data_IF_010670170378
#
_entry.id   IF_010670170378
#
_cell.length_a   1.000
_cell.length_b   1.000
_cell.length_c   1.000
_cell.angle_alpha   90.00
_cell.angle_beta   90.00
_cell.angle_gamma   90.00
#
_symmetry.space_group_name_H-M   'P 1'
#
loop_
_entity.id
_entity.type
_entity.pdbx_description
1 polymer ?
#
# COMPACT_ATOMS: atom_id res chain seq x y z
N UNK A 1 4.62 -8.94 2.53
CA UNK A 1 5.07 -7.78 3.89
C UNK A 1 5.81 -8.66 4.93
N UNK A 2 5.14 -9.19 5.60
CA UNK A 2 6.02 -10.03 7.07
C UNK A 2 7.39 -10.22 6.84
N UNK A 3 7.58 -11.26 5.73
CA UNK A 3 9.25 -11.26 5.29
C UNK A 3 10.03 -10.35 4.96
N UNK A 4 9.57 -9.37 4.61
CA UNK A 4 10.24 -8.11 4.10
C UNK A 4 10.07 -7.46 5.49
N UNK A 5 9.26 -7.32 6.18
CA UNK A 5 9.23 -6.74 7.53
C UNK A 5 10.42 -7.38 8.71
N UNK A 6 10.34 -8.71 8.92
CA UNK A 6 11.70 -9.67 9.27
C UNK A 6 13.18 -8.96 8.55
N UNK A 7 13.00 -9.11 7.45
CA UNK A 7 14.59 -8.70 6.74
C UNK A 7 14.93 -7.45 7.16
N UNK A 8 13.97 -6.21 7.41
CA UNK A 8 13.94 -5.02 7.59
C UNK A 8 14.27 -4.43 8.85
N UNK A 9 13.68 -5.51 9.85
CA UNK A 9 14.46 -5.34 11.68
C UNK A 9 15.56 -6.28 11.36
N UNK A 10 15.18 -7.53 11.00
CA UNK A 10 17.21 -7.93 11.05
C UNK A 10 18.20 -6.87 10.22
N UNK A 11 18.09 -6.43 9.63
CA UNK A 11 18.83 -5.02 9.45
C UNK A 11 19.22 -4.32 10.12
N UNK A 12 18.30 -3.51 10.97
CA UNK A 12 18.06 -2.57 12.23
C UNK A 12 18.74 -3.19 13.01
N UNK A 13 18.54 -4.86 13.38
CA UNK A 13 19.32 -5.48 14.54
C UNK A 13 20.96 -5.53 14.05
N UNK A 14 21.02 -5.61 13.15
CA UNK A 14 22.36 -5.89 12.26
C UNK A 14 23.51 -4.67 12.63
N UNK A 15 22.79 -3.64 12.61
CA UNK A 15 23.40 -2.05 12.03
C UNK A 15 23.37 -1.39 13.16
N UNK A 16 22.46 -2.08 14.86
CA UNK A 16 22.31 -1.53 16.08
C UNK A 16 21.18 -0.24 15.72
N UNK A 17 20.20 0.24 14.79
CA UNK A 17 19.66 0.95 14.37
C UNK A 17 19.80 2.13 13.60
N UNK A 18 21.46 2.10 13.27
CA UNK A 18 21.98 3.36 12.42
C UNK A 18 21.20 3.42 10.94
N UNK A 19 19.82 3.44 11.06
CA UNK A 19 19.37 3.50 9.72
C UNK A 19 18.32 5.35 9.73
N UNK A 20 17.97 5.68 8.66
CA UNK A 20 17.17 6.61 8.78
C UNK A 20 15.50 6.29 8.97
N UNK A 21 15.47 6.03 10.39
CA UNK A 21 13.89 6.30 10.63
C UNK A 21 12.77 6.32 9.97
N UNK A 22 13.02 7.87 9.91
CA UNK A 22 11.94 8.30 8.94
C UNK A 22 11.26 7.52 7.78
N UNK A 23 11.93 6.92 6.93
CA UNK A 23 12.14 6.08 5.99
C UNK A 23 11.00 4.89 6.07
N UNK A 24 11.06 4.22 7.58
CA UNK A 24 10.60 3.34 7.72
C UNK A 24 9.27 3.26 8.04
N UNK A 25 8.67 4.58 8.42
CA UNK A 25 6.94 5.48 7.98
C UNK A 25 6.67 5.14 6.55
N UNK A 26 7.49 5.17 5.41
CA UNK A 26 7.02 4.38 4.38
C UNK A 26 6.76 2.74 3.86
N UNK A 27 7.11 2.33 5.14
CA UNK A 27 7.24 0.72 4.77
C UNK A 27 5.74 -0.10 4.17
N UNK A 28 5.01 0.50 4.06
CA UNK A 28 3.65 -0.01 3.59
C UNK A 28 3.70 0.57 2.24
N UNK A 29 3.82 2.07 2.26
CA UNK A 29 3.73 2.37 0.64
C UNK A 29 4.61 2.07 -0.47
N UNK A 30 6.00 1.77 0.30
CA UNK A 30 6.89 1.29 -0.74
C UNK A 30 7.21 -0.30 -0.64
N UNK A 31 7.18 -0.67 0.03
CA UNK A 31 7.42 -2.10 0.11
C UNK A 31 5.96 -3.12 -0.22
N UNK A 32 4.62 -2.15 -0.25
CA UNK A 32 3.73 -3.21 -1.64
C UNK A 32 4.04 -2.83 -3.22
N UNK A 33 4.63 -1.34 -3.25
CA UNK A 33 4.69 -1.34 -4.54
C UNK A 33 5.64 -2.38 -5.45
N UNK A 34 6.93 -2.24 -4.34
CA UNK A 34 8.31 -3.02 -4.83
C UNK A 34 7.71 -4.09 -4.68
N UNK A 35 7.28 -5.10 -3.96
CA UNK A 35 7.68 -6.82 -3.84
C UNK A 35 6.11 -7.31 -4.01
N UNK A 36 5.03 -6.13 -4.07
CA UNK A 36 3.45 -7.36 -4.41
C UNK A 36 3.22 -7.04 -5.63
N UNK A 37 4.21 -5.41 -6.19
CA UNK A 37 3.50 -5.21 -7.60
C UNK A 37 2.34 -4.78 -7.40
N UNK A 38 1.48 -3.59 -8.61
CA UNK A 38 0.41 -3.26 -8.61
C UNK A 38 -0.57 -4.15 -8.63
N UNK A 39 -0.84 -4.95 -9.29
CA UNK A 39 -1.78 -5.78 -9.88
C UNK A 39 -2.30 -6.21 -8.45
N UNK A 40 -1.55 -6.79 -7.45
CA UNK A 40 -1.56 -7.97 -6.10
C UNK A 40 -2.35 -7.04 -4.96
N UNK A 41 -1.54 -5.56 -5.15
CA UNK A 41 -2.21 -4.20 -4.34
C UNK A 41 -3.55 -4.10 -4.73
N UNK A 42 -3.58 -4.09 -6.19
CA UNK A 42 -5.25 -3.39 -6.19
C UNK A 42 -6.37 -4.84 -6.24
N UNK A 43 -6.00 -5.99 -6.02
CA UNK A 43 -6.61 -6.77 -6.13
C UNK A 43 -6.71 -7.41 -4.26
N UNK A 44 -6.25 -6.57 -3.57
CA UNK A 44 -6.16 -6.35 -2.25
C UNK A 44 -7.18 -4.85 -2.13
N UNK A 45 -6.80 -4.16 -2.57
CA UNK A 45 -7.73 -2.91 -2.70
C UNK A 45 -9.15 -3.25 -2.57
N UNK A 46 -9.45 -3.66 -3.71
CA UNK A 46 -10.64 -4.36 -4.99
C UNK A 46 -11.61 -5.35 -3.78
N UNK A 47 -11.07 -5.88 -3.19
CA UNK A 47 -11.14 -6.57 -2.34
C UNK A 47 -11.87 -6.13 -0.94
N UNK A 48 -11.17 -4.78 -0.63
CA UNK A 48 -11.69 -4.03 0.91
C UNK A 48 -12.61 -3.10 0.11
N UNK A 49 -12.65 -2.66 -1.17
CA UNK A 49 -14.28 -1.80 -1.84
C UNK A 49 -15.62 -2.90 -1.28
N UNK A 50 -14.92 -3.68 -1.89
CA UNK A 50 -15.96 -4.85 -2.14
C UNK A 50 -16.81 -5.73 -0.68
N UNK A 51 -15.92 -5.55 0.52
CA UNK A 51 -16.31 -6.09 1.33
C UNK A 51 -17.14 -4.86 2.22
N UNK A 52 -16.49 -3.65 2.37
CA UNK A 52 -17.45 -2.44 2.14
C UNK A 52 -18.12 -1.97 1.81
N UNK A 53 -18.72 -2.27 0.49
CA UNK A 53 -19.80 -2.52 0.14
C UNK A 53 -20.77 -3.90 0.37
N UNK A 54 -20.43 -4.71 1.40
CA UNK A 54 -21.42 -5.76 1.54
C UNK A 54 -21.75 -6.09 2.91
N UNK A 55 -22.90 -6.14 3.00
CA UNK A 55 -23.32 -6.13 4.32
C UNK A 55 -23.10 -7.70 5.07
N UNK A 56 -23.00 -8.08 5.97
CA UNK A 56 -22.65 -9.39 6.76
C UNK A 56 -24.26 -10.24 6.96
N UNK A 57 -24.45 -11.22 6.46
CA UNK A 57 -25.64 -11.89 6.22
C UNK A 57 -24.71 -13.59 6.65
N UNK A 58 -25.57 -14.52 7.99
CA UNK A 58 -24.75 -15.55 8.24
C UNK A 58 -26.32 -16.12 8.43
N UNK A 59 -26.18 -17.22 7.74
CA UNK A 59 -27.40 -18.53 8.11
C UNK A 59 -27.05 -18.95 9.57
N UNK A 60 -28.10 -19.16 10.35
CA UNK A 60 -28.37 -19.20 11.41
C UNK A 60 -29.53 -20.14 11.59
N UNK A 61 -29.55 -21.45 12.67
CA UNK A 61 -30.83 -22.72 12.17
C UNK A 61 -31.44 -22.06 14.16
N UNK A 62 -32.57 -21.59 13.81
CA UNK A 62 -33.43 -21.47 14.75
C UNK A 62 -34.16 -23.06 15.38
N UNK A 63 -34.20 -24.41 15.56
CA UNK A 63 -34.50 -25.82 15.74
C UNK A 63 -34.94 -26.14 14.58
N UNK A 64 -35.96 -25.85 13.38
CA UNK A 64 -36.35 -26.73 12.67
C UNK A 64 -36.08 -25.49 11.18
N UNK A 65 -36.00 -24.54 11.74
CA UNK A 65 -35.76 -22.78 10.85
C UNK A 65 -34.63 -22.91 9.95
N UNK A 66 -33.99 -22.24 8.95
CA UNK A 66 -33.17 -22.04 9.07
C UNK A 66 -33.46 -20.45 8.36
N UNK A 67 -32.62 -19.19 9.01
CA UNK A 67 -32.69 -17.70 9.08
C UNK A 67 -31.89 -17.33 8.69
N UNK A 68 -32.04 -16.08 7.46
CA UNK A 68 -30.28 -15.27 7.68
C UNK A 68 -30.35 -14.31 8.53
N UNK A 69 -29.44 -14.18 9.56
CA UNK A 69 -29.33 -12.87 10.71
C UNK A 69 -28.32 -12.29 10.58
N UNK A 70 -28.95 -10.52 10.73
CA UNK A 70 -27.69 -10.02 10.25
C UNK A 70 -27.10 -9.40 11.34
N UNK A 71 -25.57 -9.42 11.68
CA UNK A 71 -25.14 -8.99 12.57
C UNK A 71 -24.03 -7.83 11.52
N UNK A 72 -24.09 -6.55 12.69
CA UNK A 72 -23.01 -5.76 12.57
C UNK A 72 -21.97 -6.23 12.53
N UNK A 73 -20.53 -5.56 11.44
CA UNK A 73 -19.14 -6.43 11.68
C UNK A 73 -18.80 -5.35 12.80
N UNK A 74 -18.09 -6.17 13.70
CA UNK A 74 -17.14 -5.09 14.77
C UNK A 74 -16.41 -4.06 14.18
N UNK A 75 -16.60 -2.94 14.94
CA UNK A 75 -15.91 -1.58 14.69
C UNK A 75 -14.76 -1.80 14.04
N UNK A 76 -13.66 -2.59 15.07
CA UNK A 76 -12.10 -2.83 13.89
C UNK A 76 -11.98 -3.36 12.88
N UNK A 77 -13.16 -4.34 12.78
CA UNK A 77 -13.22 -4.86 10.84
C UNK A 77 -13.49 -3.85 9.86
N UNK A 78 -14.12 -2.98 10.06
CA UNK A 78 -14.36 -2.05 9.32
C UNK A 78 -13.12 -0.73 9.05
N UNK A 79 -12.77 -0.84 10.26
CA UNK A 79 -11.76 0.10 10.32
C UNK A 79 -10.23 -0.35 9.63
N UNK A 80 -9.83 -1.63 9.80
CA UNK A 80 -8.99 -2.30 9.19
C UNK A 80 -9.19 -2.36 7.95
N UNK A 81 -10.81 -3.02 7.55
CA UNK A 81 -10.79 -3.22 6.15
C UNK A 81 -10.68 -1.38 5.60
N UNK A 82 -10.96 -0.27 5.71
CA UNK A 82 -11.09 0.92 5.80
C UNK A 82 -9.16 1.33 5.30
N UNK A 83 -8.82 0.45 5.67
CA UNK A 83 -7.21 0.79 5.79
C UNK A 83 -6.76 -0.31 4.49
N UNK A 84 -7.16 -1.33 4.39
CA UNK A 84 -7.28 -2.15 3.30
C UNK A 84 -7.40 -1.14 1.72
N UNK A 85 -8.21 -0.43 2.14
CA UNK A 85 -8.91 0.17 0.50
C UNK A 85 -7.65 1.28 0.48
N UNK A 86 -6.94 1.78 1.38
CA UNK A 86 -5.49 2.50 1.23
C UNK A 86 -4.76 1.86 0.50
N UNK A 87 -4.63 0.84 -0.29
CA UNK A 87 -3.45 -0.24 -1.15
C UNK A 87 -3.88 0.95 -2.86
N UNK A 88 -5.42 1.31 -2.59
CA UNK A 88 -6.01 2.43 -3.77
C UNK A 88 -5.05 3.35 -4.10
N UNK A 89 -5.25 4.14 -2.66
CA UNK A 89 -4.88 5.41 -3.06
C UNK A 89 -3.10 5.19 -3.41
N UNK A 90 -2.34 4.14 -2.50
CA UNK A 90 -0.98 3.98 -3.34
C UNK A 90 -0.60 4.01 -4.28
N UNK A 91 -1.24 3.31 -5.22
CA UNK A 91 -1.80 3.14 -6.79
C UNK A 91 -1.93 4.39 -7.23
N UNK A 92 -2.87 5.39 -7.03
CA UNK A 92 -3.18 6.58 -7.21
C UNK A 92 -2.09 7.10 -7.57
N UNK A 93 -1.87 7.37 -6.26
CA UNK A 93 -0.46 8.24 -5.98
C UNK A 93 0.80 8.14 -6.92
N UNK A 94 1.31 7.05 -7.30
CA UNK A 94 2.51 6.04 -8.01
C UNK A 94 2.07 6.19 -8.93
N UNK A 95 0.47 6.29 -9.52
CA UNK A 95 0.70 6.19 -11.53
C UNK A 95 0.51 7.71 -11.62
N UNK A 96 0.10 8.96 -11.06
CA UNK A 96 0.14 10.07 -11.19
C UNK A 96 1.43 10.49 -10.45
N UNK A 97 2.18 9.88 -9.80
CA UNK A 97 3.40 10.67 -9.77
C UNK A 97 4.29 11.06 -10.38
N UNK A 98 4.15 10.72 -11.73
CA UNK A 98 4.66 11.21 -13.11
C UNK A 98 4.28 12.68 -13.42
N UNK A 99 2.84 13.17 -13.20
CA UNK A 99 2.10 14.69 -13.24
C UNK A 99 2.74 15.35 -12.06
N UNK A 100 2.48 14.95 -11.03
CA UNK A 100 2.00 15.74 -9.47
C UNK A 100 3.47 16.11 -9.11
N UNK A 101 4.92 14.85 -9.65
CA UNK A 101 6.07 15.24 -9.38
C UNK A 101 6.38 15.66 -7.94
N UNK A 102 7.31 16.62 -7.88
CA UNK A 102 7.38 17.06 -6.45
C UNK A 102 6.23 17.46 -5.08
N UNK A 103 4.38 17.93 -5.21
CA UNK A 103 3.93 17.83 -4.79
C UNK A 103 3.71 15.97 -4.58
N UNK A 104 3.83 14.99 -4.62
CA UNK A 104 3.30 13.83 -4.72
C UNK A 104 3.90 13.24 -3.16
N UNK A 105 5.09 13.49 -2.71
CA UNK A 105 5.30 13.19 -1.22
C UNK A 105 4.38 13.90 -0.30
N UNK A 106 4.00 15.31 -0.37
CA UNK A 106 2.88 16.18 0.44
C UNK A 106 1.66 15.73 -0.04
N UNK A 107 1.10 15.69 -1.06
CA UNK A 107 -0.68 14.98 -0.93
C UNK A 107 -0.74 13.62 -0.85
N UNK A 108 0.63 12.75 -0.41
CA UNK A 108 0.24 11.27 -0.58
C UNK A 108 -0.02 10.80 0.77
N UNK A 109 0.77 11.53 2.13
CA UNK A 109 0.55 11.39 3.28
C UNK A 109 -1.01 12.08 3.91
N UNK A 110 -1.48 12.86 3.79
CA UNK A 110 -2.28 13.41 3.46
C UNK A 110 -3.52 13.10 3.17
N UNK A 111 -3.59 12.53 1.47
CA UNK A 111 -5.04 11.95 0.97
C UNK A 111 -5.25 10.43 1.85
N UNK A 112 -3.80 10.02 2.13
CA UNK A 112 -4.05 8.91 2.74
C UNK A 112 -4.78 8.48 4.03
N UNK A 113 -4.31 9.69 5.57
CA UNK A 113 -5.26 9.73 6.14
C UNK A 113 -6.77 10.45 6.07
N UNK A 114 -7.20 11.00 4.62
CA UNK A 114 -8.15 11.58 4.80
C UNK A 114 -9.00 10.22 3.85
N UNK A 115 -8.90 9.43 3.08
CA UNK A 115 -9.70 8.72 2.91
C UNK A 115 -9.60 7.38 3.91
N UNK A 116 -8.53 7.15 4.31
CA UNK A 116 -8.94 6.09 5.85
C UNK A 116 -10.10 6.55 6.79
N UNK A 117 -9.93 8.16 7.07
CA UNK A 117 -11.16 8.32 7.85
C UNK A 117 -12.53 8.53 7.45
N UNK A 118 -12.22 9.11 6.34
CA UNK A 118 -13.61 9.52 5.65
C UNK A 118 -14.38 8.01 5.24
N UNK A 119 -13.58 6.98 4.65
CA UNK A 119 -14.15 5.50 4.46
C UNK A 119 -14.34 4.75 5.73
N UNK A 120 -13.60 4.91 6.68
CA UNK A 120 -13.89 4.55 8.35
C UNK A 120 -15.53 5.07 8.70
N UNK A 121 -15.46 6.21 8.75
CA UNK A 121 -16.15 7.41 9.48
C UNK A 121 -17.80 7.05 8.32
N UNK A 122 -17.90 6.97 7.04
CA UNK A 122 -18.71 6.92 6.62
C UNK A 122 -19.63 5.09 6.57
N UNK A 123 -18.36 4.18 6.65
CA UNK A 123 -18.81 3.06 6.99
C UNK A 123 -19.42 2.24 8.02
N UNK A 124 -18.51 3.39 9.25
CA UNK A 124 -19.81 3.03 10.51
C UNK A 124 -20.53 3.67 10.79
N UNK A 125 -20.94 5.20 9.96
CA UNK A 125 -21.92 5.98 10.52
C UNK A 125 -23.30 5.20 9.56
N UNK A 126 -22.86 4.89 8.45
CA UNK A 126 -23.99 4.47 7.56
C UNK A 126 -23.35 3.11 6.90
N UNK A 127 -23.82 2.06 7.67
CA UNK A 127 -23.26 0.52 7.16
C UNK A 127 -23.98 0.42 5.85
N UNK A 128 -23.63 -0.74 5.27
CA UNK A 128 -24.29 -1.21 3.80
C UNK A 128 -25.63 -1.92 4.07
N UNK A 129 -26.53 -1.25 3.62
CA UNK A 129 -27.73 -1.59 3.86
C UNK A 129 -28.22 -2.79 2.56
N UNK A 130 -29.18 -4.05 2.95
CA UNK A 130 -29.69 -4.71 2.44
C UNK A 130 -30.65 -5.23 1.68
N UNK A 131 -30.86 -5.67 0.63
CA UNK A 131 -31.94 -5.67 0.11
C UNK A 131 -32.94 -7.29 -0.16
N UNK A 132 -33.27 -7.39 0.49
CA UNK A 132 -34.21 -8.94 0.17
C UNK A 132 -35.57 -8.77 -0.36
N UNK A 133 -35.67 -9.26 -1.75
CA UNK A 133 -37.10 -9.92 -1.99
C UNK A 133 -37.44 -11.17 -1.96
N UNK A 134 -38.83 -10.60 -1.59
CA UNK A 134 -39.66 -12.36 -1.36
C UNK A 134 -40.47 -12.75 -2.39
N UNK A 135 -39.90 -13.34 -3.44
CA UNK A 135 -40.96 -14.08 -4.78
C UNK A 135 -40.95 -15.81 -4.96
N UNK A 136 -42.23 -15.92 -4.15
CA UNK A 136 -42.57 -17.82 -4.47
C UNK A 136 -43.32 -17.96 -5.58
N UNK A 137 -42.27 -18.48 -6.47
CA UNK A 137 -42.69 -19.05 -7.85
C UNK A 137 -42.44 -20.32 -7.92
N UNK A 138 -43.09 -21.63 -7.76
CA UNK A 138 -42.28 -22.84 -8.30
C UNK A 138 -43.26 -23.56 -9.62
N UNK A 139 -41.94 -24.13 -10.15
CA UNK A 139 -42.04 -24.43 -11.60
C UNK A 139 -41.89 -26.49 -10.56
N UNK A 140 -43.11 -26.77 -12.03
CA UNK A 140 -43.14 -28.61 -11.86
C UNK A 140 -42.03 -28.73 -13.15
N UNK A 141 -40.64 -29.00 -12.62
CA UNK A 141 -39.83 -29.65 -13.64
C UNK A 141 -39.80 -31.22 -14.20
N UNK A 142 -40.49 -32.21 -12.85
CA UNK A 142 -41.27 -33.35 -13.39
C UNK A 142 -42.33 -33.40 -12.29
N UNK A 143 -43.30 -33.90 -13.13
CA UNK A 143 -45.08 -34.65 -11.86
C UNK A 143 -44.50 -35.12 -11.50
N UNK A 144 -44.58 -35.08 -10.30
CA UNK A 144 -45.09 -36.14 -9.05
C UNK A 144 -43.40 -36.36 -8.62
N UNK A 145 -42.70 -36.08 -9.33
CA UNK A 145 -41.11 -36.01 -9.02
C UNK A 145 -40.31 -35.11 -8.32
N UNK A 146 -40.94 -33.51 -8.81
CA UNK A 146 -39.54 -32.37 -8.68
C UNK A 146 -40.47 -30.94 -8.94
N UNK A 147 -40.33 -30.27 -7.77
CA UNK A 147 -40.51 -28.93 -7.68
C UNK A 147 -39.16 -28.41 -7.11
N UNK A 148 -39.16 -27.38 -7.92
CA UNK A 148 -37.84 -25.86 -7.92
C UNK A 148 -38.78 -25.02 -8.12
N UNK A 149 -38.52 -24.54 -6.65
CA UNK A 149 -38.80 -23.36 -6.12
C UNK A 149 -38.00 -21.87 -6.14
N UNK A 150 -38.21 -21.17 -6.72
CA UNK A 150 -37.49 -19.54 -6.24
C UNK A 150 -38.41 -18.86 -5.11
N UNK A 151 -37.71 -19.11 -3.73
CA UNK A 151 -38.67 -18.36 -2.93
C UNK A 151 -37.95 -16.44 -2.48
N UNK A 152 -36.76 -16.61 -3.27
CA UNK A 152 -36.90 -14.90 -3.10
C UNK A 152 -35.38 -14.77 -4.21
N UNK A 153 -34.83 -13.21 -3.97
CA UNK A 153 -33.33 -12.87 -3.81
C UNK A 153 -32.73 -12.21 -2.64
N UNK A 154 -32.04 -12.46 -2.42
CA UNK A 154 -31.07 -11.59 -1.43
C UNK A 154 -29.69 -11.31 -1.99
N UNK A 155 -29.80 -9.77 -2.19
CA UNK A 155 -28.94 -9.17 -2.40
C UNK A 155 -27.86 -8.29 -1.32
N UNK A 156 -26.41 -8.78 -1.12
CA UNK A 156 -25.80 -8.86 -0.31
C UNK A 156 -24.98 -7.08 -0.27
N UNK A 157 -24.69 -7.07 -1.82
CA UNK A 157 -23.59 -6.48 -2.31
C UNK A 157 -24.38 -4.98 -2.90
N UNK A 158 -23.83 -4.05 -2.60
CA UNK A 158 -24.71 -2.33 -3.14
C UNK A 158 -23.53 -1.95 -3.91
N UNK A 159 -23.77 -1.58 -5.46
CA UNK A 159 -22.83 -1.74 -6.41
C UNK A 159 -22.96 0.09 -6.21
N UNK A 160 -24.05 0.79 -5.61
CA UNK A 160 -23.94 2.10 -5.19
C UNK A 160 -23.24 2.74 -4.48
N UNK A 161 -22.93 1.80 -3.10
CA UNK A 161 -22.10 2.25 -2.04
C UNK A 161 -20.49 1.56 -2.91
N UNK A 162 -20.20 0.83 -3.60
CA UNK A 162 -18.93 0.41 -4.15
C UNK A 162 -18.64 1.50 -5.42
N UNK A 163 -19.22 2.21 -6.06
CA UNK A 163 -18.96 3.44 -6.78
C UNK A 163 -18.89 4.81 -5.88
N UNK A 164 -19.44 4.66 -4.54
CA UNK A 164 -19.22 5.85 -3.69
C UNK A 164 -17.68 5.79 -2.99
N UNK A 165 -17.19 4.78 -3.02
CA UNK A 165 -15.67 4.58 -1.97
C UNK A 165 -15.09 4.79 -3.34
N UNK A 166 -15.32 4.03 -4.01
CA UNK A 166 -14.12 4.30 -5.46
C UNK A 166 -13.74 5.97 -5.32
N UNK A 167 -15.15 6.36 -5.79
CA UNK A 167 -15.24 7.85 -5.68
C UNK A 167 -14.65 8.79 -4.58
N UNK A 168 -14.96 8.17 -3.33
CA UNK A 168 -14.00 8.92 -2.23
C UNK A 168 -12.61 8.93 -2.18
N UNK A 169 -12.28 8.13 -2.61
CA UNK A 169 -10.34 7.65 -3.03
C UNK A 169 -9.97 8.23 -4.16
N UNK A 170 -10.79 8.50 -4.70
CA UNK A 170 -10.37 9.53 -6.38
C UNK A 170 -10.16 11.10 -6.27
N UNK A 171 -11.67 11.34 -5.26
CA UNK A 171 -12.05 12.65 -5.20
C UNK A 171 -10.98 13.10 -3.84
N UNK A 172 -10.77 12.27 -3.32
CA UNK A 172 -9.84 12.89 -1.95
C UNK A 172 -8.53 12.61 -2.53
N UNK A 173 -7.85 12.07 -3.45
CA UNK A 173 -6.65 12.36 -4.26
C UNK A 173 -6.44 13.55 -4.55
N UNK A 174 -7.57 14.32 -5.58
CA UNK A 174 -7.40 15.38 -6.23
C UNK A 174 -7.50 16.66 -5.44
N UNK A 175 -8.83 16.35 -4.53
CA UNK A 175 -8.71 17.77 -3.52
C UNK A 175 -7.44 17.82 -2.98
N UNK A 176 -6.83 16.84 -2.51
CA UNK A 176 -5.26 16.56 -1.31
C UNK A 176 -4.25 17.61 -2.20
N UNK A 177 -4.35 16.75 -3.40
CA UNK A 177 -3.65 17.34 -4.60
C UNK A 177 -3.25 18.77 -4.74
N UNK A 178 -4.66 18.85 -5.15
CA UNK A 178 -5.03 20.57 -5.43
C UNK A 178 -4.78 21.23 -4.31
N UNK A 179 -5.15 21.50 -3.34
CA UNK A 179 -4.82 21.84 -2.23
C UNK A 179 -3.12 22.43 -1.70
N UNK A 180 -2.34 21.05 -2.12
CA UNK A 180 -0.80 21.26 -2.04
C UNK A 180 -0.45 22.12 -2.91
N UNK A 181 -1.26 22.33 -4.19
CA UNK A 181 -0.44 23.07 -5.44
C UNK A 181 -0.75 24.64 -5.00
N UNK A 182 -2.41 24.65 -4.45
CA UNK A 182 -2.81 25.84 -3.91
C UNK A 182 -1.70 26.62 -3.31
N UNK A 183 -1.80 25.59 -2.23
CA UNK A 183 -0.51 26.38 -1.04
C UNK A 183 0.94 26.34 -1.33
N UNK A 184 1.21 25.83 -2.25
CA UNK A 184 2.65 25.92 -2.33
C UNK A 184 2.92 25.69 -4.39
N UNK A 185 2.46 26.64 -4.42
CA UNK A 185 2.26 27.29 -6.49
C UNK A 185 4.26 26.96 -7.09
N UNK A 186 4.92 27.10 -6.17
CA UNK A 186 6.15 27.47 -6.46
C UNK A 186 7.54 26.71 -5.86
N UNK A 187 6.49 24.88 -5.64
CA UNK A 187 7.64 24.46 -4.74
C UNK A 187 8.53 23.79 -6.03
N UNK A 188 9.83 23.91 -5.33
CA UNK A 188 11.00 23.32 -6.08
C UNK A 188 10.38 22.12 -6.39
N UNK A 189 11.50 21.41 -7.59
CA UNK A 189 11.13 20.36 -8.41
C UNK A 189 12.69 19.87 -7.36
N UNK A 190 12.61 18.50 -6.51
CA UNK A 190 13.51 18.12 -6.10
C UNK A 190 15.04 17.56 -6.59
N UNK A 191 16.34 18.37 -7.18
CA UNK A 191 17.01 17.95 -7.99
C UNK A 191 17.47 16.43 -7.16
N UNK A 192 16.66 15.43 -8.17
CA UNK A 192 17.18 13.70 -7.94
C UNK A 192 17.93 13.36 -8.99
N UNK A 193 19.19 13.45 -8.60
CA UNK A 193 19.97 12.28 -9.95
C UNK A 193 19.11 11.24 -9.57
N UNK A 194 17.74 10.45 -10.15
CA UNK A 194 17.29 9.38 -9.54
C UNK A 194 18.34 8.27 -10.39
N UNK A 195 18.59 7.23 -9.22
CA UNK A 195 19.07 6.43 -9.82
C UNK A 195 18.43 5.21 -9.97
N UNK A 196 18.49 4.37 -11.28
CA UNK A 196 17.16 3.22 -11.29
C UNK A 196 17.30 2.24 -10.30
N UNK A 197 18.17 1.98 -9.26
CA UNK A 197 18.19 1.32 -7.98
C UNK A 197 16.88 1.87 -6.87
N UNK A 198 16.35 2.94 -7.02
CA UNK A 198 15.25 2.92 -6.16
C UNK A 198 13.96 3.84 -7.44
N UNK A 199 13.06 2.90 -6.63
CA UNK A 199 11.78 2.48 -7.06
C UNK A 199 11.44 4.18 -7.34
N UNK A 200 10.15 4.49 -7.94
CA UNK A 200 9.47 5.70 -7.76
C UNK A 200 9.42 6.44 -6.60
N UNK A 201 8.14 5.59 -5.82
CA UNK A 201 7.77 5.93 -5.23
C UNK A 201 9.02 6.58 -4.25
N UNK A 202 9.54 5.44 -3.75
CA UNK A 202 10.79 5.70 -2.38
C UNK A 202 11.51 6.97 -2.83
N UNK A 203 12.07 7.57 -3.95
CA UNK A 203 12.38 8.89 -4.50
C UNK A 203 11.71 10.16 -3.90
N UNK A 204 10.40 9.68 -4.23
CA UNK A 204 9.62 10.84 -3.67
C UNK A 204 9.77 11.13 -2.13
N UNK A 205 9.72 9.91 -1.09
CA UNK A 205 9.32 9.50 0.03
C UNK A 205 10.70 9.88 0.94
N UNK A 206 11.66 9.14 0.43
CA UNK A 206 12.88 9.07 1.33
C UNK A 206 13.36 10.41 1.45
N UNK A 207 14.09 10.68 2.80
CA UNK A 207 14.87 11.83 2.98
C UNK A 207 15.85 11.60 2.49
N UNK A 208 16.83 11.98 1.28
CA UNK A 208 17.97 11.93 1.03
C UNK A 208 19.22 12.96 1.88
N UNK A 209 18.58 13.97 2.20
CA UNK A 209 19.54 15.27 1.96
C UNK A 209 20.95 15.53 3.43
N UNK A 210 20.85 14.14 4.21
CA UNK A 210 22.03 13.65 4.68
C UNK A 210 22.73 12.60 4.43
N UNK A 211 22.05 11.87 3.69
CA UNK A 211 22.69 10.88 2.63
C UNK A 211 23.72 11.38 1.20
N UNK A 212 23.81 12.34 1.18
CA UNK A 212 24.54 12.96 0.03
C UNK A 212 26.07 13.52 0.75
N UNK A 213 27.36 12.91 -0.16
CA UNK A 213 28.91 12.36 -0.13
C UNK A 213 29.58 12.38 -1.52
N UNK A 214 30.14 13.74 -1.76
CA UNK A 214 31.06 13.77 -2.81
C UNK A 214 30.07 13.15 -4.10
N UNK A 215 29.15 14.00 -4.67
CA UNK A 215 28.21 13.77 -4.85
C UNK A 215 27.39 12.32 -5.87
N UNK A 216 28.24 11.55 -4.74
CA UNK A 216 27.47 10.11 -4.40
C UNK A 216 26.25 9.83 -3.42
N UNK A 217 24.54 9.58 -3.64
CA UNK A 217 23.38 9.51 -2.87
C UNK A 217 24.06 8.09 -2.32
N UNK A 218 23.66 7.87 -1.02
CA UNK A 218 23.47 6.60 -0.42
C UNK A 218 22.19 6.19 0.16
N UNK A 219 21.47 5.22 0.41
CA UNK A 219 20.65 4.73 1.14
C UNK A 219 20.99 3.42 2.47
N UNK A 220 20.70 3.95 3.39
CA UNK A 220 20.70 2.93 4.24
C UNK A 220 20.13 1.51 4.04
N UNK A 221 20.65 0.36 4.20
CA UNK A 221 20.46 -1.01 4.20
C UNK A 221 18.81 -1.53 4.71
N UNK A 222 18.96 -1.08 5.46
CA UNK A 222 16.81 -1.16 5.90
C UNK A 222 16.31 0.13 4.80
N UNK A 223 16.37 0.59 4.62
CA UNK A 223 15.55 1.76 3.54
C UNK A 223 16.14 0.74 2.12
N UNK A 224 17.50 0.28 1.90
CA UNK A 224 17.07 -0.55 0.42
C UNK A 224 15.93 -1.94 0.26
N UNK A 225 16.36 -2.43 1.29
CA UNK A 225 14.82 -3.44 1.44
C UNK A 225 13.73 -2.94 1.05
N UNK A 226 13.34 -1.80 1.30
CA UNK A 226 12.06 -0.91 1.29
C UNK A 226 12.25 -0.99 -0.52
N UNK A 227 13.04 -0.33 -0.70
CA UNK A 227 12.67 -0.27 -2.49
C UNK A 227 13.68 -1.87 -2.91
N UNK A 228 13.04 -2.83 -2.69
CA UNK A 228 13.85 -4.03 -2.88
C UNK A 228 15.38 -4.51 -3.57
N UNK A 229 16.17 -4.22 -2.84
CA UNK A 229 17.57 -4.45 -3.02
C UNK A 229 18.22 -5.13 -1.89
N UNK A 230 18.63 -6.09 -1.75
CA UNK A 230 19.13 -7.17 -0.24
C UNK A 230 20.68 -6.71 -0.58
N UNK A 231 21.16 -6.55 0.05
CA UNK A 231 22.99 -6.36 0.20
C UNK A 231 23.38 -7.30 1.27
N UNK A 232 24.90 -8.17 0.60
CA UNK A 232 25.07 -8.49 1.63
C UNK A 232 26.59 -8.34 1.54
N UNK A 233 27.61 -8.06 2.44
CA UNK A 233 28.87 -7.92 2.55
C UNK A 233 29.32 -8.88 3.11
N UNK A 234 30.75 -9.21 1.97
CA UNK A 234 31.62 -10.10 2.27
C UNK A 234 33.14 -9.77 2.08
N UNK A 235 33.45 -9.45 3.25
CA UNK A 235 35.13 -8.98 2.91
C UNK A 235 35.23 -7.69 2.51
N UNK A 236 35.68 -7.14 1.23
CA UNK A 236 35.72 -5.84 0.66
C UNK A 236 34.64 -5.65 -0.55
N UNK A 237 33.47 -6.51 -0.62
CA UNK A 237 33.04 -6.80 -1.94
C UNK A 237 31.29 -6.74 -0.97
N UNK A 238 31.03 -5.71 -2.07
CA UNK A 238 29.33 -5.05 -1.02
C UNK A 238 28.70 -6.18 -2.74
N UNK A 239 27.51 -7.34 -2.51
CA UNK A 239 26.81 -7.77 -3.30
C UNK A 239 25.22 -7.77 -2.92
N UNK A 240 24.81 -7.10 -4.03
CA UNK A 240 23.10 -6.72 -4.23
C UNK A 240 22.67 -7.37 -5.63
N UNK A 241 21.74 -7.64 -4.79
CA UNK A 241 20.33 -8.43 -5.43
C UNK A 241 19.46 -7.16 -5.46
N UNK A 242 18.90 -6.79 -6.90
CA UNK A 242 17.66 -6.32 -7.17
C UNK A 242 16.08 -7.31 -7.61
N UNK A 243 15.46 -7.04 -6.67
CA UNK A 243 14.00 -7.92 -6.80
C UNK A 243 13.08 -7.38 -8.01
N UNK A 244 13.48 -6.59 -8.64
CA UNK A 244 12.30 -5.29 -9.17
C UNK A 244 13.34 -5.44 -10.44
N UNK A 245 14.77 -6.28 -10.93
CA UNK A 245 14.99 -5.92 -11.97
C UNK A 245 15.72 -8.16 -12.39
N UNK A 246 15.83 -8.72 -10.90
CA UNK A 246 16.39 -9.60 -10.97
C UNK A 246 17.81 -9.92 -10.90
N UNK A 247 18.81 -8.72 -11.13
CA UNK A 247 19.75 -8.63 -11.41
C UNK A 247 20.55 -9.31 -9.84
N UNK A 248 22.16 -9.06 -9.92
CA UNK A 248 23.15 -9.00 -8.74
C UNK A 248 23.98 -8.26 -9.23
N UNK A 249 24.10 -7.08 -8.57
CA UNK A 249 25.72 -6.34 -8.55
C UNK A 249 26.34 -6.40 -7.84
N UNK A 250 27.74 -6.44 -8.39
CA UNK A 250 28.74 -6.43 -7.21
C UNK A 250 29.65 -4.89 -7.34
N UNK A 251 30.12 -4.53 -5.71
CA UNK A 251 31.06 -3.67 -5.97
C UNK A 251 31.94 -3.68 -5.15
N UNK A 252 33.09 -3.27 -5.15
CA UNK A 252 34.04 -3.44 -4.76
C UNK A 252 34.82 -2.08 -3.86
N UNK A 253 34.58 -1.96 -3.03
CA UNK A 253 33.97 -1.10 -1.73
C UNK A 253 35.62 0.12 -1.17
N UNK A 254 36.54 -0.23 -2.24
CA UNK A 254 37.88 0.58 -2.32
C UNK A 254 37.62 1.64 -3.11
N UNK A 255 36.73 0.77 -4.10
CA UNK A 255 36.65 1.97 -5.51
C UNK A 255 35.72 2.97 -5.11
N UNK A 256 34.55 2.51 -4.15
CA UNK A 256 33.71 3.86 -3.85
C UNK A 256 33.97 4.02 -2.79
N UNK A 257 35.24 4.31 -2.03
CA UNK A 257 35.65 4.78 -0.97
C UNK A 257 34.69 4.71 0.19
N UNK A 258 34.57 3.48 0.41
CA UNK A 258 33.47 3.05 1.93
C UNK A 258 34.54 2.87 2.77
N UNK A 259 35.41 3.01 2.59
CA UNK A 259 36.61 2.52 3.15
C UNK A 259 37.43 3.57 3.72
N UNK A 260 37.42 4.91 2.66
CA UNK A 260 38.36 5.68 3.10
C UNK A 260 38.25 6.20 4.45
N UNK A 261 39.00 7.11 5.09
CA UNK A 261 38.93 7.14 6.69
C UNK A 261 38.08 8.37 6.83
N UNK A 262 38.25 9.27 5.47
CA UNK A 262 37.12 10.58 5.43
C UNK A 262 36.05 10.25 5.71
N UNK A 263 35.48 9.23 5.12
CA UNK A 263 33.89 8.79 4.43
C UNK A 263 33.38 9.15 6.03
N UNK A 264 32.07 9.94 5.82
CA UNK A 264 31.47 9.92 7.33
C UNK A 264 31.04 8.65 7.90
N UNK A 265 30.87 8.53 9.62
CA UNK A 265 30.56 7.31 10.10
C UNK A 265 29.62 6.80 10.27
N UNK A 266 28.72 7.46 9.73
CA UNK A 266 26.96 7.19 9.15
C UNK A 266 27.01 6.13 7.54
N UNK A 267 28.08 7.07 6.92
CA UNK A 267 28.02 6.05 5.35
C UNK A 267 28.33 4.75 5.32
N UNK A 268 29.31 4.76 6.00
CA UNK A 268 30.19 3.35 5.81
C UNK A 268 29.15 1.94 6.24
N UNK A 269 28.00 1.76 6.35
CA UNK A 269 26.94 1.29 6.42
C UNK A 269 26.20 0.90 5.87
N UNK A 270 25.95 1.83 4.61
CA UNK A 270 25.15 2.46 3.56
C UNK A 270 25.42 1.72 2.11
N UNK A 271 24.69 1.69 1.34
CA UNK A 271 24.69 1.51 0.16
C UNK A 271 24.47 2.67 -1.20
N UNK A 272 26.15 2.65 -1.75
CA UNK A 272 26.05 3.87 -2.66
C UNK A 272 25.09 3.37 -4.18
N UNK A 273 23.68 4.60 -4.51
CA UNK A 273 23.20 4.75 -5.31
C UNK A 273 23.69 4.97 -6.83
N UNK A 274 24.77 4.23 -7.46
CA UNK A 274 25.14 4.34 -8.86
C UNK A 274 23.94 4.01 -10.08
N UNK A 275 24.77 4.35 -10.91
CA UNK A 275 23.81 4.11 -11.99
C UNK A 275 24.73 3.37 -13.41
#
# INVERSE_FOLDING_TARGET
MLLVACIVCGYILALQGRIEAKNMLSFSRVTALVWLGRPLIFARAFSAVSLLATSNLTLTRRGLLLLFESHPPPWYYTILTAGELNWMVYILNDVFSIVTRQYTSAYATTSFFTVWFVSAAWNLLAPPSRSVEIARVCAVEAVDFQLVCQSGLVAIGNFKRFRVLIGIVVISCALCYLVERIRHPKLQPRATNVSFMVYAAASHQFNSNKWEYRGIRYVDKASAVLTGIISVEYRTTLVMFDIKTWRYHQLDKDEYGLMDPNTPPHLIYTLPLIE
#
